data_IF_381747646588
#
_entry.id   IF_381747646588
#
_cell.length_a   1.000
_cell.length_b   1.000
_cell.length_c   1.000
_cell.angle_alpha   90.00
_cell.angle_beta   90.00
_cell.angle_gamma   90.00
#
_symmetry.space_group_name_H-M   'P 1'
#
loop_
_entity.id
_entity.type
_entity.pdbx_description
1 polymer ?
#
# COMPACT_ATOMS: atom_id res chain seq x y z
N UNK A 1 -38.50 -8.68 15.82
CA UNK A 1 -37.39 -7.72 14.94
C UNK A 1 -36.17 -7.62 15.64
N UNK A 2 -36.38 -7.08 17.09
CA UNK A 2 -35.36 -5.86 17.78
C UNK A 2 -34.29 -6.48 17.88
N UNK A 3 -33.71 -7.46 17.89
CA UNK A 3 -32.95 -8.34 19.06
C UNK A 3 -31.38 -8.60 18.17
N UNK A 4 -32.00 -8.25 16.99
CA UNK A 4 -30.62 -8.72 16.01
C UNK A 4 -29.92 -7.52 15.81
N UNK A 5 -30.35 -6.39 15.68
CA UNK A 5 -29.28 -4.80 15.97
C UNK A 5 -28.82 -4.52 16.96
N UNK A 6 -29.55 -5.17 18.09
CA UNK A 6 -28.24 -5.48 19.65
C UNK A 6 -27.60 -5.59 19.41
N UNK A 7 -27.20 -6.91 19.02
CA UNK A 7 -26.11 -7.99 18.80
C UNK A 7 -24.25 -7.39 17.74
N UNK A 8 -25.02 -6.16 17.28
CA UNK A 8 -24.26 -6.03 15.65
C UNK A 8 -24.13 -4.50 16.61
N UNK A 9 -24.42 -3.84 17.49
CA UNK A 9 -23.75 -2.67 18.22
C UNK A 9 -23.01 -3.06 18.85
N UNK A 10 -23.18 -4.03 19.75
CA UNK A 10 -21.66 -4.87 20.56
C UNK A 10 -20.73 -4.50 19.73
N UNK A 11 -20.65 -5.27 18.84
CA UNK A 11 -19.88 -5.74 18.08
C UNK A 11 -18.72 -4.79 17.56
N UNK A 12 -18.96 -3.50 17.48
CA UNK A 12 -18.20 -2.32 16.85
C UNK A 12 -17.54 -1.11 18.18
N UNK A 13 -17.79 -1.93 19.36
CA UNK A 13 -17.98 -0.77 21.04
C UNK A 13 -16.58 -1.37 21.43
N UNK A 14 -15.59 -2.31 21.03
CA UNK A 14 -14.84 -2.71 21.88
C UNK A 14 -13.16 -2.15 21.55
N UNK A 15 -12.88 -0.96 21.69
CA UNK A 15 -11.54 -0.54 21.00
C UNK A 15 -10.22 -1.34 21.15
N UNK A 16 -10.71 -2.48 21.71
CA UNK A 16 -9.58 -3.29 21.79
C UNK A 16 -9.48 -4.44 20.68
N UNK A 17 -10.66 -4.65 20.38
CA UNK A 17 -11.13 -5.98 18.94
C UNK A 17 -10.85 -4.88 17.83
N UNK A 18 -10.89 -3.59 17.73
CA UNK A 18 -10.70 -3.09 16.60
C UNK A 18 -9.37 -2.57 15.97
N UNK A 19 -8.31 -2.61 17.42
CA UNK A 19 -7.03 -2.93 17.18
C UNK A 19 -6.48 -4.52 16.59
N UNK A 20 -7.24 -5.70 17.42
CA UNK A 20 -7.32 -6.79 17.43
C UNK A 20 -7.68 -7.37 15.49
N UNK A 21 -8.80 -7.08 15.23
CA UNK A 21 -9.12 -6.89 14.28
C UNK A 21 -8.30 -6.18 12.57
N UNK A 22 -8.11 -5.04 12.98
CA UNK A 22 -6.22 -4.79 12.41
C UNK A 22 -5.38 -5.60 12.31
N UNK A 23 -4.78 -6.09 13.22
CA UNK A 23 -3.72 -7.01 12.96
C UNK A 23 -4.07 -8.17 12.53
N UNK A 24 -5.24 -8.71 12.13
CA UNK A 24 -5.74 -10.51 11.64
C UNK A 24 -6.19 -9.94 10.22
N UNK A 25 -6.83 -8.51 10.03
CA UNK A 25 -7.18 -7.93 8.70
C UNK A 25 -6.19 -7.83 7.85
N UNK A 26 -4.92 -7.27 8.74
CA UNK A 26 -4.20 -7.21 7.48
C UNK A 26 -3.88 -8.47 6.42
N UNK A 27 -4.75 -8.44 5.66
CA UNK A 27 -4.57 -9.20 4.43
C UNK A 27 -3.58 -9.17 3.62
N UNK A 28 -2.55 -9.91 3.86
CA UNK A 28 -1.27 -9.09 3.28
C UNK A 28 -1.39 -9.01 1.92
N UNK A 29 -1.23 -7.86 1.38
CA UNK A 29 -1.68 -7.67 -0.35
C UNK A 29 -2.13 -8.08 -1.39
N UNK A 30 -3.71 -7.83 -1.77
CA UNK A 30 -4.54 -8.27 -2.96
C UNK A 30 -4.00 -9.92 -3.30
N UNK A 31 -5.55 -10.38 -3.00
CA UNK A 31 -5.99 -12.08 -3.20
C UNK A 31 -5.22 -12.30 -4.59
N UNK A 32 -4.61 -11.30 -5.33
CA UNK A 32 -3.87 -11.60 -6.52
C UNK A 32 -2.54 -12.41 -6.18
N UNK A 33 -1.67 -11.51 -5.71
CA UNK A 33 -0.38 -12.07 -5.05
C UNK A 33 -0.12 -13.53 -4.32
N UNK A 34 -1.35 -14.02 -4.16
CA UNK A 34 -1.46 -15.11 -3.20
C UNK A 34 -1.85 -16.11 -4.14
N UNK A 35 -2.41 -16.23 -5.67
CA UNK A 35 -2.69 -17.14 -6.39
C UNK A 35 -1.80 -17.73 -7.31
N UNK A 36 -1.83 -18.51 -6.66
CA UNK A 36 -0.67 -20.02 -7.78
C UNK A 36 -0.59 -19.28 -8.78
N UNK A 37 -0.92 -19.35 -9.76
CA UNK A 37 -0.89 -19.00 -11.38
C UNK A 37 -0.42 -17.51 -11.32
N UNK A 38 0.27 -16.72 -10.35
CA UNK A 38 0.81 -15.32 -11.23
C UNK A 38 1.62 -15.53 -10.34
N UNK A 39 2.57 -15.06 -11.34
CA UNK A 39 4.22 -14.58 -10.90
C UNK A 39 4.53 -13.30 -10.81
N UNK A 40 4.97 -12.73 -10.15
CA UNK A 40 5.01 -10.96 -9.67
C UNK A 40 7.03 -10.97 -9.55
N UNK A 41 7.49 -9.82 -9.35
CA UNK A 41 8.76 -9.37 -8.74
C UNK A 41 7.55 -8.79 -7.87
N UNK A 42 7.59 -9.64 -6.41
CA UNK A 42 7.00 -9.17 -5.11
C UNK A 42 7.62 -7.72 -4.43
N UNK A 43 8.80 -7.67 -4.32
CA UNK A 43 9.32 -6.69 -3.88
C UNK A 43 9.07 -5.28 -4.60
N UNK A 44 8.71 -5.36 -6.31
CA UNK A 44 8.42 -3.93 -6.53
C UNK A 44 7.10 -4.07 -6.63
N UNK A 45 6.30 -5.20 -6.72
CA UNK A 45 4.71 -5.15 -6.36
C UNK A 45 3.93 -4.39 -5.16
N UNK A 46 4.78 -4.63 -4.09
CA UNK A 46 4.48 -4.06 -2.77
C UNK A 46 5.28 -2.47 -2.69
N UNK A 47 6.22 -2.11 -3.56
CA UNK A 47 6.53 -0.79 -3.43
C UNK A 47 5.20 0.17 -4.37
N UNK A 48 4.63 -0.69 -5.16
CA UNK A 48 3.64 -0.02 -5.97
C UNK A 48 2.85 -0.17 -4.80
N UNK A 49 2.10 -0.75 -4.30
CA UNK A 49 1.03 -0.64 -3.44
C UNK A 49 1.17 0.51 -2.18
N UNK A 50 2.57 0.52 -2.13
CA UNK A 50 2.75 1.58 -0.83
C UNK A 50 2.23 2.57 -1.09
N UNK A 51 2.79 2.94 -2.71
CA UNK A 51 2.37 4.53 -2.99
C UNK A 51 0.75 4.53 -3.77
N UNK A 52 0.19 3.40 -3.93
CA UNK A 52 -1.17 3.45 -4.19
C UNK A 52 -1.88 3.90 -2.82
N UNK A 53 -1.54 3.31 -2.03
CA UNK A 53 -2.00 3.41 -0.81
C UNK A 53 -2.20 4.70 -0.16
N UNK A 54 -0.70 5.54 -0.14
CA UNK A 54 -0.68 7.28 -0.08
C UNK A 54 -1.56 7.38 -1.29
N UNK A 55 -2.37 7.07 -2.05
CA UNK A 55 -2.90 7.65 -3.03
C UNK A 55 -2.88 8.39 -4.26
N UNK A 56 -1.15 7.36 -4.59
CA UNK A 56 -0.46 7.88 -5.64
C UNK A 56 -0.87 6.79 -6.64
N UNK A 57 0.19 6.74 -7.83
CA UNK A 57 0.18 6.00 -9.00
C UNK A 57 0.66 4.60 -8.57
N UNK A 58 0.15 3.69 -8.85
CA UNK A 58 1.24 2.05 -8.13
C UNK A 58 2.61 2.21 -9.66
N UNK A 59 2.45 2.53 -10.38
CA UNK A 59 3.42 2.44 -11.58
C UNK A 59 4.86 3.24 -11.25
N UNK A 60 4.62 4.38 -10.16
CA UNK A 60 5.51 5.58 -9.46
C UNK A 60 6.52 4.59 -8.69
N UNK A 61 5.71 3.97 -7.78
CA UNK A 61 6.20 3.09 -6.99
C UNK A 61 6.77 2.00 -7.19
N UNK A 62 6.25 1.05 -8.44
CA UNK A 62 7.23 0.22 -9.30
C UNK A 62 8.50 0.82 -9.87
N UNK A 63 8.35 1.78 -10.49
CA UNK A 63 9.74 2.38 -11.41
C UNK A 63 10.16 2.74 -10.33
N UNK A 64 10.28 3.39 -9.19
CA UNK A 64 10.86 4.00 -8.16
C UNK A 64 12.03 2.86 -7.75
N UNK A 65 11.50 1.60 -7.23
CA UNK A 65 11.78 0.59 -6.74
C UNK A 65 12.74 -0.09 -7.88
N UNK A 66 12.47 -0.54 -9.41
CA UNK A 66 12.98 -0.92 -10.13
C UNK A 66 14.22 0.03 -10.28
N UNK A 67 14.24 1.30 -10.87
CA UNK A 67 15.13 1.98 -10.79
C UNK A 67 16.18 1.79 -9.80
N UNK A 68 16.25 1.87 -8.56
CA UNK A 68 16.88 1.42 -7.15
C UNK A 68 17.72 0.50 -7.20
N UNK A 69 17.02 -0.47 -7.99
CA UNK A 69 17.32 -1.81 -7.78
C UNK A 69 18.35 -2.00 -8.75
N UNK A 70 18.10 -1.18 -10.21
CA UNK A 70 19.26 -1.05 -11.24
C UNK A 70 20.73 -0.19 -11.36
N UNK A 71 20.63 0.06 -9.88
CA UNK A 71 21.52 1.21 -9.65
C UNK A 71 21.03 3.08 -9.97
N UNK A 72 20.16 3.07 -10.08
CA UNK A 72 19.72 4.62 -9.86
C UNK A 72 19.65 5.02 -9.04
N UNK A 73 19.70 6.34 -8.69
CA UNK A 73 20.29 6.93 -7.25
C UNK A 73 19.01 8.05 -6.60
N UNK A 74 18.30 8.31 -7.96
CA UNK A 74 17.39 9.35 -8.27
C UNK A 74 16.18 9.44 -8.95
N UNK A 75 14.71 9.43 -8.37
CA UNK A 75 13.73 9.29 -8.76
C UNK A 75 13.13 10.37 -9.43
N UNK A 76 13.38 10.77 -11.25
CA UNK A 76 13.49 11.80 -11.55
C UNK A 76 11.62 11.90 -12.59
N UNK A 77 11.03 12.60 -12.36
CA UNK A 77 9.68 13.08 -12.89
C UNK A 77 9.10 14.23 -13.13
N UNK A 78 8.17 14.64 -14.13
CA UNK A 78 7.36 15.90 -14.32
C UNK A 78 6.07 16.12 -13.22
N UNK A 79 6.03 14.84 -12.69
CA UNK A 79 4.79 14.65 -11.72
C UNK A 79 5.05 15.09 -10.58
N UNK A 80 4.32 16.04 -10.30
CA UNK A 80 4.62 16.58 -8.60
C UNK A 80 4.30 15.99 -7.53
N UNK A 81 3.26 15.14 -7.69
CA UNK A 81 2.46 14.38 -6.69
C UNK A 81 3.31 12.84 -6.75
N UNK A 82 3.59 11.96 -7.37
CA UNK A 82 4.72 11.23 -7.47
C UNK A 82 5.96 11.69 -6.88
N UNK A 83 6.45 12.56 -6.97
CA UNK A 83 7.81 13.21 -6.39
C UNK A 83 7.71 13.71 -5.17
N UNK A 84 6.48 14.31 -4.70
CA UNK A 84 5.98 14.48 -3.20
C UNK A 84 6.09 12.74 -2.73
N UNK A 85 4.81 12.06 -3.02
CA UNK A 85 4.83 11.33 -2.18
C UNK A 85 6.10 10.38 -2.20
N UNK A 86 6.85 10.14 -3.13
CA UNK A 86 8.14 9.48 -2.76
C UNK A 86 8.71 10.02 -2.11
N UNK A 87 9.28 11.43 -1.88
CA UNK A 87 10.12 12.09 -1.32
C UNK A 87 9.53 11.83 0.19
N UNK A 88 8.08 11.88 0.74
CA UNK A 88 7.75 11.44 1.98
C UNK A 88 7.95 10.23 2.39
N UNK A 89 8.19 8.87 1.47
CA UNK A 89 8.51 7.91 1.70
C UNK A 89 10.46 7.49 1.80
N UNK A 90 11.00 8.87 2.05
CA UNK A 90 12.40 8.96 2.20
C UNK A 90 13.35 9.01 0.93
N UNK A 91 12.71 8.88 -0.48
CA UNK A 91 13.40 8.23 -1.57
C UNK A 91 14.24 9.61 -2.01
N UNK A 92 15.28 9.68 -2.76
CA UNK A 92 16.00 10.91 -3.50
C UNK A 92 15.05 10.66 -4.60
N UNK A 93 14.56 11.97 -4.46
CA UNK A 93 13.76 12.42 -6.15
C UNK A 93 14.17 13.90 -6.69
N UNK A 94 13.26 14.24 -7.61
CA UNK A 94 13.67 15.32 -8.64
C UNK A 94 12.44 15.68 -9.39
N UNK A 95 11.74 16.96 -9.18
CA UNK A 95 10.85 17.29 -10.15
C UNK A 95 11.63 17.98 -11.41
N UNK A 96 11.11 17.87 -12.39
CA UNK A 96 11.83 18.41 -13.51
C UNK A 96 10.96 19.68 -14.20
#
# INVERSE_FOLDING_TARGET
MEGRQAVVKNFFDDRELAHFWLFFTRIPADPLLAAANVEVNRPAVEAGLLVLDAVGDFADGVIAYEGNWLGGETFVSFDKKAVALLTAQGQSTRLL
#
